data_IF_872314517617
#
_entry.id   IF_872314517617
#
_cell.length_a   1.000
_cell.length_b   1.000
_cell.length_c   1.000
_cell.angle_alpha   90.00
_cell.angle_beta   90.00
_cell.angle_gamma   90.00
#
_symmetry.space_group_name_H-M   'P 1'
#
loop_
_entity.id
_entity.type
_entity.pdbx_description
1 polymer ?
#
# COMPACT_ATOMS: atom_id res chain seq x y z
N UNK A 1 16.21 0.26 -33.68
CA UNK A 1 16.44 1.65 -32.33
C UNK A 1 14.74 0.77 -31.48
N UNK A 2 15.87 -0.42 -30.78
CA UNK A 2 14.21 -1.47 -30.12
C UNK A 2 13.60 -1.07 -28.81
N UNK A 3 14.51 0.34 -28.57
CA UNK A 3 13.96 0.57 -27.16
C UNK A 3 12.01 1.24 -27.27
N UNK A 4 11.55 1.34 -28.05
CA UNK A 4 10.22 1.18 -28.15
C UNK A 4 9.28 0.63 -28.11
N UNK A 5 9.95 -1.14 -28.13
CA UNK A 5 8.86 -2.38 -27.64
C UNK A 5 8.19 -1.92 -26.23
N UNK A 6 6.47 -2.46 -26.28
CA UNK A 6 6.23 -2.59 -25.06
C UNK A 6 6.29 -2.93 -23.53
N UNK A 7 7.50 -4.13 -23.77
CA UNK A 7 7.56 -4.55 -22.46
C UNK A 7 8.87 -3.96 -22.15
N UNK A 8 10.13 -3.16 -22.91
CA UNK A 8 11.35 -2.30 -22.27
C UNK A 8 10.54 -0.91 -21.88
N UNK A 9 9.56 -0.47 -22.51
CA UNK A 9 8.51 0.83 -21.41
C UNK A 9 8.42 0.62 -20.30
N UNK A 10 7.49 -0.82 -20.20
CA UNK A 10 6.64 -1.06 -18.69
C UNK A 10 8.07 -1.39 -17.80
N UNK A 11 9.14 -1.86 -18.17
CA UNK A 11 10.77 -1.75 -17.50
C UNK A 11 11.33 -0.44 -17.05
N UNK A 12 10.83 0.83 -18.39
CA UNK A 12 11.38 1.91 -17.97
C UNK A 12 10.82 2.55 -16.60
N UNK A 13 9.21 1.68 -16.39
CA UNK A 13 8.16 2.82 -16.01
C UNK A 13 8.48 2.35 -14.50
N UNK A 14 8.86 1.16 -14.31
CA UNK A 14 9.12 0.27 -13.53
C UNK A 14 10.38 0.78 -12.58
N UNK A 15 11.38 0.70 -13.23
CA UNK A 15 13.01 0.97 -13.26
C UNK A 15 13.03 2.63 -12.15
N UNK A 16 12.42 3.21 -12.86
CA UNK A 16 12.23 4.69 -12.71
C UNK A 16 10.94 4.90 -11.67
N UNK A 17 10.17 4.54 -11.37
CA UNK A 17 8.94 3.86 -9.87
C UNK A 17 9.85 3.66 -9.00
N UNK A 18 10.73 2.58 -8.69
CA UNK A 18 11.52 2.15 -7.62
C UNK A 18 12.46 3.01 -7.57
N UNK A 19 13.26 3.25 -8.61
CA UNK A 19 14.70 4.71 -7.94
C UNK A 19 13.88 5.69 -7.46
N UNK A 20 12.65 6.50 -7.39
CA UNK A 20 11.97 7.40 -7.05
C UNK A 20 11.71 6.98 -5.78
N UNK A 21 11.27 5.26 -4.91
CA UNK A 21 10.81 5.08 -4.17
C UNK A 21 11.79 4.95 -3.23
N UNK A 22 13.18 4.14 -3.91
CA UNK A 22 14.42 4.34 -3.08
C UNK A 22 15.01 5.45 -2.86
N UNK A 23 14.87 6.14 -3.69
CA UNK A 23 15.60 7.97 -3.24
C UNK A 23 15.48 8.51 -2.01
N UNK A 24 13.72 8.65 -1.99
CA UNK A 24 12.79 9.06 -1.18
C UNK A 24 12.74 8.46 0.22
N UNK A 25 13.56 7.09 0.10
CA UNK A 25 13.30 6.39 1.44
C UNK A 25 12.15 6.54 2.52
N UNK A 26 10.96 6.52 1.90
CA UNK A 26 9.63 6.77 2.97
C UNK A 26 9.17 5.96 4.02
N UNK A 27 9.96 4.73 3.32
CA UNK A 27 9.83 3.88 4.52
C UNK A 27 10.50 3.83 6.24
N UNK A 28 11.61 5.27 5.86
CA UNK A 28 12.67 5.72 6.87
C UNK A 28 11.66 7.07 8.09
N UNK A 29 10.79 7.60 7.25
CA UNK A 29 10.41 8.49 7.62
C UNK A 29 9.20 8.61 8.87
N UNK A 30 8.33 9.06 9.69
CA UNK A 30 7.66 8.99 10.35
C UNK A 30 6.34 9.45 9.92
N UNK A 31 6.58 10.37 9.14
CA UNK A 31 5.47 10.53 8.00
C UNK A 31 5.11 9.58 6.92
N UNK A 32 5.94 8.40 6.87
CA UNK A 32 6.30 7.42 5.89
C UNK A 32 5.33 7.28 4.77
N UNK A 33 5.69 5.84 4.38
CA UNK A 33 3.91 5.74 3.15
C UNK A 33 2.87 5.70 3.67
N UNK A 34 2.68 4.93 4.91
CA UNK A 34 1.17 4.98 5.58
C UNK A 34 0.71 6.14 6.20
N UNK A 35 0.85 7.29 5.41
CA UNK A 35 0.18 8.46 5.64
C UNK A 35 -1.28 9.04 5.29
N UNK A 36 -1.64 10.04 5.74
CA UNK A 36 -3.05 10.74 4.45
C UNK A 36 -4.01 9.60 4.45
N UNK A 37 -4.46 9.92 3.61
CA UNK A 37 -5.87 8.66 2.58
C UNK A 37 -5.41 7.18 2.57
N UNK A 38 -3.82 7.16 2.29
CA UNK A 38 -3.54 5.37 2.53
C UNK A 38 -3.33 4.89 4.56
N UNK A 39 -3.16 5.66 4.93
CA UNK A 39 -3.69 5.41 6.09
C UNK A 39 -5.04 4.88 6.74
N UNK A 40 -6.09 5.53 5.65
CA UNK A 40 -7.15 5.62 5.91
C UNK A 40 -7.71 4.08 5.38
N UNK A 41 -7.29 4.01 3.68
CA UNK A 41 -7.45 2.62 3.11
C UNK A 41 -6.54 1.59 3.74
N UNK A 42 -5.42 1.80 4.39
CA UNK A 42 -4.61 0.93 5.41
C UNK A 42 -5.12 0.11 6.37
N UNK A 43 -5.76 0.92 7.40
CA UNK A 43 -5.77 0.78 8.83
C UNK A 43 -6.51 -0.10 9.41
N UNK A 44 -7.91 -0.60 8.12
CA UNK A 44 -8.59 -1.83 8.05
C UNK A 44 -7.70 -3.37 8.35
N UNK A 45 -6.05 -3.55 8.06
CA UNK A 45 -5.97 -4.38 8.36
C UNK A 45 -5.23 -4.54 9.39
N UNK A 46 -4.86 -3.72 10.07
CA UNK A 46 -3.58 -3.99 11.59
C UNK A 46 -5.62 -3.88 12.51
N UNK A 47 -6.17 -2.96 12.29
CA UNK A 47 -7.13 -3.12 13.08
C UNK A 47 -7.87 -4.49 13.31
N UNK A 48 -7.98 -5.20 11.89
CA UNK A 48 -8.64 -6.38 11.78
C UNK A 48 -7.67 -7.66 12.62
N UNK A 49 -6.28 -7.44 11.94
CA UNK A 49 -5.68 -8.82 11.97
C UNK A 49 -4.74 -9.01 13.49
N UNK A 50 -4.75 -7.31 13.59
CA UNK A 50 -3.56 -7.10 15.29
C UNK A 50 -4.21 -6.65 16.65
N UNK A 51 -5.56 -5.99 16.39
CA UNK A 51 -5.73 -5.52 17.43
C UNK A 51 -7.60 -6.04 17.42
N UNK A 52 -7.63 -6.55 17.00
CA UNK A 52 -9.23 -7.69 16.92
C UNK A 52 -10.39 -6.31 17.34
N UNK A 53 -10.35 -5.40 16.21
CA UNK A 53 -11.28 -4.05 16.73
C UNK A 53 -11.88 -3.56 15.06
N UNK A 54 -12.46 -4.92 14.58
CA UNK A 54 -13.44 -3.99 13.53
C UNK A 54 -13.84 -3.12 13.08
N UNK A 55 -14.75 -2.97 14.45
CA UNK A 55 -15.68 -2.08 14.81
C UNK A 55 -14.96 -0.28 15.04
N UNK A 56 -13.33 -0.25 15.07
CA UNK A 56 -12.53 0.82 15.48
C UNK A 56 -13.15 1.42 16.67
N UNK A 57 -13.77 0.54 17.53
CA UNK A 57 -13.76 0.81 19.32
C UNK A 57 -12.82 1.40 19.88
N UNK A 58 -11.39 1.08 19.65
CA UNK A 58 -10.30 1.41 20.37
C UNK A 58 -9.41 2.28 19.38
N UNK A 59 -10.01 3.25 18.63
CA UNK A 59 -9.18 4.41 17.69
C UNK A 59 -8.34 5.41 18.78
N UNK A 60 -8.09 4.57 19.69
CA UNK A 60 -6.98 5.44 20.82
C UNK A 60 -5.37 4.84 20.80
N UNK A 61 -5.28 3.98 19.98
CA UNK A 61 -4.06 3.44 19.60
C UNK A 61 -3.29 4.37 18.71
N UNK A 62 -2.62 4.50 19.58
CA UNK A 62 -1.31 5.56 20.09
C UNK A 62 -0.54 4.61 19.20
N UNK A 63 0.26 5.07 18.25
CA UNK A 63 1.95 4.34 18.05
C UNK A 63 2.46 5.29 19.11
N UNK A 64 4.12 4.18 19.31
CA UNK A 64 4.98 4.44 20.73
C UNK A 64 4.91 6.23 20.29
N UNK A 65 5.05 6.81 19.66
CA UNK A 65 5.42 8.22 19.41
C UNK A 65 4.04 8.97 19.19
N UNK A 66 2.82 8.91 19.81
CA UNK A 66 1.61 9.75 19.95
C UNK A 66 1.41 10.40 18.33
N UNK A 67 1.58 10.00 17.22
CA UNK A 67 1.31 10.75 16.16
C UNK A 67 0.48 10.36 14.96
N UNK A 68 -0.15 8.96 15.30
CA UNK A 68 -0.88 8.13 14.34
C UNK A 68 -2.28 7.69 15.47
N UNK A 69 -3.31 8.15 14.92
CA UNK A 69 -4.88 7.76 15.07
C UNK A 69 -5.06 6.80 13.66
N UNK A 70 -5.83 5.98 13.90
CA UNK A 70 -7.13 5.61 13.47
C UNK A 70 -8.03 7.19 13.03
N UNK A 71 -8.11 7.65 11.63
CA UNK A 71 -8.80 8.87 11.38
C UNK A 71 -10.11 8.68 11.74
N UNK A 72 -10.94 6.95 12.17
CA UNK A 72 -12.17 6.94 12.48
C UNK A 72 -13.28 8.26 12.86
N UNK A 73 -14.22 8.24 12.07
CA UNK A 73 -15.41 9.46 12.28
C UNK A 73 -16.33 8.84 12.66
N UNK A 74 -17.08 9.56 13.87
CA UNK A 74 -18.39 8.95 14.19
C UNK A 74 -19.51 9.15 13.17
N UNK A 75 -20.01 8.26 13.06
CA UNK A 75 -21.44 8.32 11.95
C UNK A 75 -22.61 8.97 12.84
N UNK A 76 -23.46 9.08 12.32
CA UNK A 76 -25.20 9.58 13.12
C UNK A 76 -25.25 8.80 13.80
N UNK A 77 -25.05 7.52 13.77
CA UNK A 77 -25.41 6.45 15.13
C UNK A 77 -24.40 6.57 15.87
N UNK A 78 -23.21 6.73 15.61
CA UNK A 78 -22.33 6.96 17.35
C UNK A 78 -21.21 5.68 16.61
N UNK A 79 -21.13 5.23 15.47
CA UNK A 79 -20.66 4.11 15.00
C UNK A 79 -19.32 4.90 14.57
N UNK A 80 -17.93 4.14 14.89
CA UNK A 80 -16.34 4.60 13.80
C UNK A 80 -16.34 3.68 12.60
N UNK A 81 -16.35 4.75 11.67
CA UNK A 81 -16.03 4.83 10.77
C UNK A 81 -14.82 5.28 9.93
N UNK A 82 -14.15 4.64 9.29
CA UNK A 82 -13.08 5.34 8.41
C UNK A 82 -13.59 6.34 7.17
N UNK A 83 -13.51 7.07 6.84
CA UNK A 83 -13.61 8.07 5.51
C UNK A 83 -13.14 7.18 4.44
N UNK A 84 -12.41 5.96 4.32
CA UNK A 84 -11.92 5.36 3.15
C UNK A 84 -12.72 4.12 2.93
N UNK A 85 -13.16 3.53 2.23
CA UNK A 85 -13.80 2.09 2.06
C UNK A 85 -12.29 1.08 1.53
N UNK A 86 -13.19 -0.37 2.57
CA UNK A 86 -12.00 -1.02 2.59
C UNK A 86 -11.49 -2.03 1.44
N UNK A 87 -12.35 -1.70 -0.26
CA UNK A 87 -11.84 -2.13 -1.03
C UNK A 87 -9.56 -2.16 -1.24
N UNK A 88 -9.30 -1.25 -0.76
CA UNK A 88 -7.74 -1.10 -1.51
C UNK A 88 -6.93 -1.93 -0.15
N UNK A 89 -7.81 -2.02 1.27
CA UNK A 89 -7.15 -2.86 2.17
C UNK A 89 -7.36 -4.48 1.64
N UNK A 90 -8.05 -4.90 1.15
CA UNK A 90 -7.98 -6.56 0.23
C UNK A 90 -6.90 -6.33 -0.72
N UNK A 91 -6.73 -5.17 -1.68
CA UNK A 91 -5.42 -5.49 -2.15
C UNK A 91 -3.81 -5.61 -1.69
N UNK A 92 -3.68 -4.35 -0.85
CA UNK A 92 -3.32 -4.64 0.32
C UNK A 92 -2.53 -5.97 1.27
N UNK A 93 -3.59 -6.48 1.41
CA UNK A 93 -3.58 -7.61 2.58
C UNK A 93 -2.74 -8.83 2.37
N UNK A 94 -1.86 -9.12 0.83
CA UNK A 94 -1.15 -10.25 0.77
C UNK A 94 -0.03 -9.59 0.99
N UNK A 95 0.62 -8.13 0.81
CA UNK A 95 1.72 -7.51 0.75
C UNK A 95 1.92 -7.64 2.83
N UNK A 96 0.69 -7.02 3.56
CA UNK A 96 0.88 -7.03 4.88
C UNK A 96 1.37 -8.14 5.46
N UNK A 97 0.53 -9.29 5.25
CA UNK A 97 0.85 -10.92 5.80
C UNK A 97 2.38 -11.03 5.51
N UNK A 98 2.71 -11.04 4.65
CA UNK A 98 4.16 -10.97 4.25
C UNK A 98 4.93 -9.55 5.09
N UNK A 99 4.46 -9.03 5.25
CA UNK A 99 5.34 -8.18 6.02
C UNK A 99 5.03 -8.54 7.90
N UNK A 100 3.72 -8.60 8.06
CA UNK A 100 4.05 -9.23 9.29
C UNK A 100 4.92 -10.56 9.90
N UNK A 101 4.75 -11.73 8.62
CA UNK A 101 5.81 -12.57 9.02
C UNK A 101 7.25 -11.75 9.10
N UNK A 102 7.55 -10.89 8.13
CA UNK A 102 9.01 -10.47 8.05
C UNK A 102 9.35 -9.75 9.31
N UNK A 103 8.18 -9.07 9.95
CA UNK A 103 8.20 -8.13 11.21
C UNK A 103 8.72 -9.28 12.42
N UNK A 104 8.28 -10.38 12.21
CA UNK A 104 8.15 -11.75 13.50
C UNK A 104 9.63 -11.73 12.96
N UNK A 105 10.08 -12.00 11.80
CA UNK A 105 11.66 -12.86 11.82
C UNK A 105 12.83 -11.63 11.98
N UNK A 106 12.27 -10.63 11.94
CA UNK A 106 13.53 -9.36 12.00
C UNK A 106 13.18 -8.49 13.35
N UNK A 107 12.63 -9.27 14.07
CA UNK A 107 11.93 -8.52 15.67
C UNK A 107 11.95 -6.99 15.30
N UNK A 108 11.16 -6.37 14.26
CA UNK A 108 10.18 -5.73 14.53
C UNK A 108 9.37 -5.60 15.12
N UNK A 109 8.71 -4.44 15.18
CA UNK A 109 7.54 -4.24 16.18
C UNK A 109 6.33 -4.50 15.28
N UNK A 110 5.75 -5.33 16.02
CA UNK A 110 4.59 -6.19 14.93
C UNK A 110 2.84 -5.03 15.14
N UNK A 111 3.33 -4.21 14.71
CA UNK A 111 1.99 -3.02 14.86
C UNK A 111 1.46 -3.01 13.58
N UNK A 112 1.88 -3.11 12.75
CA UNK A 112 0.85 -3.00 11.58
C UNK A 112 2.04 -1.78 10.81
N UNK A 113 2.88 -0.61 11.32
CA UNK A 113 3.22 0.18 10.37
C UNK A 113 4.73 0.34 10.54
N UNK A 114 5.62 -0.35 11.52
CA UNK A 114 6.91 -0.27 11.67
C UNK A 114 8.17 -0.79 9.90
N UNK A 115 8.97 -0.37 9.83
CA UNK A 115 9.53 -0.67 8.71
C UNK A 115 8.82 -1.76 7.34
N UNK A 116 8.87 -2.97 7.79
CA UNK A 116 8.82 -4.41 7.09
C UNK A 116 6.98 -3.89 6.26
N UNK A 117 6.08 -2.90 6.92
CA UNK A 117 4.91 -3.07 6.72
C UNK A 117 5.26 -1.34 5.89
N UNK A 118 5.70 -0.62 6.06
CA UNK A 118 6.03 0.49 4.64
C UNK A 118 6.62 -0.36 3.56
N UNK A 119 7.69 -0.38 4.18
CA UNK A 119 8.48 -1.48 2.31
C UNK A 119 7.60 -2.35 1.86
N UNK A 120 7.07 -3.19 2.62
CA UNK A 120 5.67 -3.99 1.80
C UNK A 120 5.08 -3.39 0.91
N UNK A 121 4.33 -2.43 1.33
CA UNK A 121 2.96 -1.60 0.75
C UNK A 121 3.57 -1.10 -0.31
N UNK A 122 5.15 -0.37 -0.40
CA UNK A 122 5.65 0.05 -1.31
C UNK A 122 5.63 -0.57 -2.30
N UNK A 123 6.45 -1.77 -2.17
CA UNK A 123 6.26 -3.06 -2.95
C UNK A 123 4.58 -3.39 -3.82
N UNK A 124 3.83 -3.50 -2.76
CA UNK A 124 2.37 -3.50 -3.37
C UNK A 124 1.71 -2.60 -4.36
N UNK A 125 2.45 -1.29 -4.31
CA UNK A 125 2.30 -0.19 -5.36
C UNK A 125 2.99 -0.23 -6.70
N UNK A 126 4.24 -0.91 -6.49
CA UNK A 126 4.93 -1.30 -7.84
C UNK A 126 4.81 -2.55 -8.34
N UNK A 127 3.70 -3.79 -7.54
CA UNK A 127 3.11 -4.38 -8.24
C UNK A 127 2.02 -4.38 -8.69
N UNK A 128 1.18 -3.88 -8.31
CA UNK A 128 0.05 -3.21 -9.32
C UNK A 128 0.36 -2.45 -10.60
N UNK A 129 1.62 -1.56 -10.53
CA UNK A 129 1.67 -0.50 -10.97
C UNK A 129 2.15 -1.24 -12.89
N UNK A 130 3.05 -2.69 -12.29
CA UNK A 130 3.49 -3.63 -13.57
C UNK A 130 2.08 -4.20 -14.15
N UNK A 131 1.27 -4.51 -13.05
CA UNK A 131 0.50 -5.71 -13.50
C UNK A 131 -1.32 -4.89 -14.07
N UNK A 132 -1.22 -3.85 -13.83
CA UNK A 132 -2.24 -2.67 -14.48
C UNK A 132 -1.66 -2.22 -15.84
N UNK A 133 -0.28 -2.09 -16.14
CA UNK A 133 0.20 -1.52 -17.06
C UNK A 133 0.78 -3.29 -18.08
N UNK A 134 0.61 -4.25 -17.57
CA UNK A 134 0.18 -5.25 -18.60
C UNK A 134 -0.79 -5.46 -19.09
N UNK A 135 -1.91 -5.22 -18.27
CA UNK A 135 -3.47 -5.42 -18.52
C UNK A 135 -3.54 -4.38 -19.60
N UNK A 136 -3.35 -3.01 -19.14
CA UNK A 136 -3.43 -1.80 -20.47
C UNK A 136 -3.10 -2.28 -22.15
N UNK A 137 -1.43 -3.12 -21.80
CA UNK A 137 -0.81 -3.58 -22.81
C UNK A 137 -2.03 -4.32 -23.72
N UNK A 138 -2.51 -5.30 -22.93
CA UNK A 138 -3.66 -6.35 -23.32
C UNK A 138 -5.01 -5.91 -23.88
N UNK A 139 -5.25 -4.93 -23.32
CA UNK A 139 -6.36 -4.39 -23.30
C UNK A 139 -6.43 -3.55 -25.11
N UNK A 140 -5.13 -2.52 -25.24
CA UNK A 140 -5.07 -1.87 -26.26
C UNK A 140 -4.34 -2.68 -27.99
N UNK A 141 -3.85 -3.95 -27.83
CA UNK A 141 -4.05 -4.50 -28.33
C UNK A 141 -5.57 -5.21 -29.28
N UNK A 142 -6.14 -5.93 -28.03
CA UNK A 142 -7.87 -5.97 -28.49
C UNK A 142 -8.38 -4.80 -29.35
N UNK A 143 -8.30 -3.60 -29.63
CA UNK A 143 -8.60 -2.21 -29.83
C UNK A 143 -7.30 -1.93 -31.14
N UNK A 144 -6.75 -2.92 -31.85
CA UNK A 144 -6.11 -3.40 -32.37
C UNK A 144 -5.22 -2.07 -32.76
N UNK A 145 -4.73 -1.72 -31.44
CA UNK A 145 -3.39 -0.56 -31.76
C UNK A 145 -2.17 -1.57 -32.17
N UNK A 146 -1.78 -0.93 -33.20
CA UNK A 146 -0.45 -1.40 -33.47
C UNK A 146 0.56 -1.23 -32.47
N UNK A 147 1.43 -2.16 -32.13
CA UNK A 147 3.12 -1.97 -32.17
C UNK A 147 3.66 -1.35 -32.56
N UNK A 148 3.99 0.14 -32.69
CA UNK A 148 5.21 0.81 -33.46
C UNK A 148 6.49 -0.16 -33.69
N UNK A 149 6.79 -0.71 -34.78
CA UNK A 149 8.07 -1.03 -34.90
C UNK A 149 9.04 -0.08 -34.77
#
# INVERSE_FOLDING_TARGET
MDLLKPKYAILVVFLAAFSIDFTMAKWEGDEGVIAHDIHSYYSYLPALFIYDDIKLEKSNYRYADDRYFFWAQPDKNGNKVEKMTCGLALLYSPFFFVAHGVAICTQHTQNGFSTPYKVLLLLSALFYLILGLNFLKRTLRLFQFKEST
#
